data_IF_883651257504
#
_entry.id   IF_883651257504
#
_cell.length_a   1.000
_cell.length_b   1.000
_cell.length_c   1.000
_cell.angle_alpha   90.00
_cell.angle_beta   90.00
_cell.angle_gamma   90.00
#
_symmetry.space_group_name_H-M   'P 1'
#
loop_
_entity.id
_entity.type
_entity.pdbx_description
1 polymer ?
#
# COMPACT_ATOMS: atom_id res chain seq x y z
N UNK A 1 -11.33 18.98 23.83
CA UNK A 1 -10.81 20.34 23.27
C UNK A 1 -9.37 20.04 23.76
N UNK A 2 -9.01 18.80 23.02
CA UNK A 2 -7.70 18.35 23.39
C UNK A 2 -6.76 18.05 21.87
N UNK A 3 -7.39 17.78 21.02
CA UNK A 3 -6.56 17.03 19.75
C UNK A 3 -6.06 17.94 18.72
N UNK A 4 -5.75 18.90 19.34
CA UNK A 4 -4.90 20.36 18.03
C UNK A 4 -3.73 20.06 18.14
N UNK A 5 -3.17 20.35 19.75
CA UNK A 5 -1.99 20.47 19.82
C UNK A 5 -0.86 19.20 19.39
N UNK A 6 -1.23 18.35 18.77
CA UNK A 6 -0.37 16.85 18.80
C UNK A 6 -0.07 16.84 16.79
N UNK A 7 -0.96 17.32 15.72
CA UNK A 7 -0.42 17.46 14.64
C UNK A 7 0.76 18.13 14.57
N UNK A 8 1.01 19.37 15.18
CA UNK A 8 1.81 20.93 14.94
C UNK A 8 3.36 19.81 15.59
N UNK A 9 3.77 18.54 16.03
CA UNK A 9 5.17 18.36 16.52
C UNK A 9 5.80 17.53 15.47
N UNK A 10 4.93 16.88 14.45
CA UNK A 10 5.37 15.91 13.23
C UNK A 10 5.77 17.79 12.27
N UNK A 11 4.95 18.84 11.70
CA UNK A 11 5.37 19.98 11.19
C UNK A 11 6.87 20.49 11.92
N UNK A 12 6.80 20.49 13.20
CA UNK A 12 7.46 21.17 14.16
C UNK A 12 9.00 20.44 13.48
N UNK A 13 8.92 19.26 13.69
CA UNK A 13 10.60 18.74 13.49
C UNK A 13 10.82 19.12 12.02
N UNK A 14 9.97 18.89 10.70
CA UNK A 14 10.69 19.28 9.86
C UNK A 14 11.09 20.84 9.66
N UNK A 15 10.77 21.37 10.40
CA UNK A 15 11.12 23.07 10.37
C UNK A 15 12.82 23.09 10.90
N UNK A 16 12.59 22.03 12.05
CA UNK A 16 14.28 22.38 12.85
C UNK A 16 15.39 21.96 12.33
N UNK A 17 15.30 20.72 11.24
CA UNK A 17 15.96 19.82 10.28
C UNK A 17 16.71 21.10 8.88
N UNK A 18 16.11 22.22 8.76
CA UNK A 18 16.34 23.00 7.45
C UNK A 18 17.85 23.89 8.26
N UNK A 19 17.84 24.19 9.61
CA UNK A 19 18.61 24.96 10.34
C UNK A 19 19.92 24.85 10.85
N UNK A 20 20.33 24.14 10.69
CA UNK A 20 21.72 23.54 11.49
C UNK A 20 22.86 22.80 10.03
N UNK A 21 22.52 23.76 9.33
CA UNK A 21 23.66 23.91 7.94
C UNK A 21 24.83 25.31 8.19
N UNK A 22 24.99 25.24 8.75
CA UNK A 22 26.72 25.94 8.87
C UNK A 22 27.43 26.73 9.77
N UNK A 23 28.84 26.29 9.59
CA UNK A 23 30.21 27.60 10.23
C UNK A 23 30.78 26.64 10.77
N UNK A 24 31.68 25.92 10.06
CA UNK A 24 33.14 26.78 9.87
C UNK A 24 34.46 26.08 10.96
N UNK A 25 35.10 25.82 10.74
CA UNK A 25 36.94 25.50 11.26
C UNK A 25 37.19 26.65 12.33
N UNK A 26 37.87 26.36 13.05
CA UNK A 26 39.36 26.35 13.10
C UNK A 26 40.35 25.67 14.30
N UNK A 27 41.28 25.02 14.29
CA UNK A 27 42.38 24.62 14.53
C UNK A 27 43.34 25.13 15.61
N UNK A 28 43.63 23.49 16.36
CA UNK A 28 45.07 23.52 16.71
C UNK A 28 45.47 23.86 17.97
N UNK A 29 46.30 23.10 18.75
CA UNK A 29 47.16 23.20 19.91
C UNK A 29 47.81 22.05 20.36
N UNK A 30 48.89 21.83 20.36
CA UNK A 30 49.54 20.72 20.81
C UNK A 30 49.84 20.92 22.49
N UNK A 31 49.98 19.85 23.40
CA UNK A 31 50.94 19.35 24.28
C UNK A 31 50.84 18.24 24.96
N UNK A 32 52.16 17.73 25.01
CA UNK A 32 52.41 15.79 25.20
C UNK A 32 52.54 16.00 26.74
N UNK A 33 52.79 14.94 27.36
CA UNK A 33 52.71 13.50 28.33
C UNK A 33 52.01 13.74 29.57
N UNK A 34 51.72 12.73 30.28
CA UNK A 34 52.81 11.60 30.20
C UNK A 34 51.54 10.44 31.01
N UNK A 35 52.40 8.92 31.01
CA UNK A 35 51.85 7.23 30.74
C UNK A 35 50.92 7.87 32.56
N UNK A 36 50.83 6.18 32.76
CA UNK A 36 51.03 5.15 33.51
C UNK A 36 49.79 4.16 33.33
N UNK A 37 49.25 3.01 32.64
CA UNK A 37 48.94 2.31 32.90
C UNK A 37 47.60 1.68 33.93
N UNK A 38 46.23 1.07 33.48
CA UNK A 38 45.32 0.79 33.79
C UNK A 38 44.89 0.26 32.57
N UNK A 39 45.27 -1.05 32.30
CA UNK A 39 44.56 -2.14 31.22
C UNK A 39 44.31 -3.27 31.85
N UNK A 40 43.46 -3.43 31.93
CA UNK A 40 42.69 -5.65 31.46
C UNK A 40 41.69 -5.69 32.01
N UNK A 41 40.38 -4.71 32.30
CA UNK A 41 38.73 -4.94 32.69
C UNK A 41 38.25 -4.01 31.97
N UNK A 42 38.70 -3.43 31.04
CA UNK A 42 37.16 -2.49 30.32
C UNK A 42 37.03 -3.34 28.84
N UNK A 43 38.06 -4.40 28.44
CA UNK A 43 38.15 -4.63 26.72
C UNK A 43 37.38 -6.11 26.73
N UNK A 44 36.30 -6.47 27.13
CA UNK A 44 35.30 -7.83 26.86
C UNK A 44 33.94 -7.04 27.21
N UNK A 45 34.04 -6.21 27.48
CA UNK A 45 32.27 -5.43 27.94
C UNK A 45 32.41 -4.44 26.80
N UNK A 46 33.39 -3.72 26.02
CA UNK A 46 33.37 -2.94 25.23
C UNK A 46 32.87 -3.55 23.93
N UNK A 47 33.81 -4.78 24.14
CA UNK A 47 34.08 -5.57 22.57
C UNK A 47 32.56 -6.41 22.66
N UNK A 48 31.84 -6.53 23.74
CA UNK A 48 30.43 -7.01 23.24
C UNK A 48 29.38 -5.88 23.37
N UNK A 49 29.74 -4.96 23.99
CA UNK A 49 28.71 -4.01 23.59
C UNK A 49 28.81 -3.39 21.98
N UNK A 50 30.32 -3.03 21.35
CA UNK A 50 30.89 -3.21 19.88
C UNK A 50 30.33 -3.90 19.20
N UNK A 51 30.30 -5.53 19.63
CA UNK A 51 29.65 -6.68 19.00
C UNK A 51 27.98 -6.33 18.66
N UNK A 52 27.69 -6.37 19.58
CA UNK A 52 25.89 -6.19 20.13
C UNK A 52 26.04 -4.74 19.23
N UNK A 53 26.39 -3.60 18.78
CA UNK A 53 26.18 -2.56 18.14
C UNK A 53 26.46 -2.62 16.84
N UNK A 54 27.36 -3.85 16.46
CA UNK A 54 27.48 -3.67 14.95
C UNK A 54 26.87 -4.94 14.37
N UNK A 55 26.77 -5.60 15.56
CA UNK A 55 25.29 -6.47 15.20
C UNK A 55 24.01 -5.92 15.02
N UNK A 56 23.67 -5.10 15.67
CA UNK A 56 22.44 -3.87 15.31
C UNK A 56 22.76 -3.37 14.02
N UNK A 57 23.84 -2.77 14.10
CA UNK A 57 24.11 -1.91 12.85
C UNK A 57 23.94 -2.49 11.25
N UNK A 58 24.69 -3.61 11.56
CA UNK A 58 24.20 -4.76 10.50
C UNK A 58 22.86 -5.55 10.18
N UNK A 59 21.82 -5.53 11.39
CA UNK A 59 20.36 -5.37 11.14
C UNK A 59 20.32 -4.15 10.68
N UNK A 60 19.79 -3.31 10.81
CA UNK A 60 19.37 -2.09 10.31
C UNK A 60 19.96 -1.27 8.81
N UNK A 61 20.64 -2.47 8.17
CA UNK A 61 20.72 -1.95 6.77
C UNK A 61 19.64 -2.96 5.98
N UNK A 62 18.60 -2.83 6.45
CA UNK A 62 17.29 -3.27 5.04
C UNK A 62 16.68 -2.48 4.99
N UNK A 63 17.00 -2.16 3.35
CA UNK A 63 16.61 -1.23 2.58
C UNK A 63 15.38 -1.81 1.94
N UNK A 64 14.39 -1.00 2.23
CA UNK A 64 12.51 -1.55 1.64
C UNK A 64 12.77 -1.03 0.32
N UNK A 65 13.22 -1.46 -0.75
CA UNK A 65 12.92 -0.84 -2.31
C UNK A 65 13.13 -1.50 -3.08
N UNK A 66 12.05 -0.86 -3.90
CA UNK A 66 11.62 -1.93 -5.64
C UNK A 66 12.99 -2.81 -6.20
N UNK A 67 12.24 -3.50 -6.96
CA UNK A 67 13.00 -4.20 -7.91
C UNK A 67 13.02 -3.71 -8.79
N UNK A 68 13.89 -2.86 -9.68
CA UNK A 68 14.32 -2.25 -10.76
C UNK A 68 13.47 -3.16 -12.02
N UNK A 69 14.03 -4.35 -11.77
CA UNK A 69 13.35 -5.51 -13.07
C UNK A 69 11.67 -5.47 -13.30
N UNK A 70 11.53 -5.14 -12.04
CA UNK A 70 9.54 -5.04 -12.44
C UNK A 70 9.09 -4.15 -13.74
N UNK A 71 9.91 -3.27 -13.67
CA UNK A 71 9.52 -2.08 -14.31
C UNK A 71 10.13 -2.38 -16.39
N UNK A 72 10.92 -2.99 -16.07
CA UNK A 72 11.65 -3.01 -17.27
C UNK A 72 11.10 -3.19 -18.61
N UNK A 73 9.86 -3.58 -18.84
CA UNK A 73 8.23 -3.93 -19.49
C UNK A 73 7.93 -2.56 -19.53
N UNK A 74 7.38 -2.43 -18.18
CA UNK A 74 6.09 -1.03 -18.74
C UNK A 74 6.13 -0.22 -19.54
N UNK A 75 5.18 0.02 -20.16
CA UNK A 75 5.08 1.51 -20.80
C UNK A 75 4.44 2.30 -20.17
N UNK A 76 4.85 3.43 -19.72
CA UNK A 76 3.69 4.29 -18.69
C UNK A 76 3.01 5.20 -20.15
N UNK A 77 3.18 5.05 -21.50
CA UNK A 77 2.38 5.38 -21.98
C UNK A 77 1.32 4.68 -22.96
N UNK A 78 1.59 3.58 -22.71
CA UNK A 78 0.51 2.69 -23.35
C UNK A 78 -0.69 2.79 -22.86
N UNK A 79 -2.08 2.19 -23.55
CA UNK A 79 -3.45 2.11 -23.13
C UNK A 79 -3.66 0.86 -23.55
N UNK A 80 -4.05 -0.16 -22.48
CA UNK A 80 -4.19 -1.59 -22.93
C UNK A 80 -6.26 -1.52 -22.94
N UNK A 81 -6.25 -1.59 -24.40
CA UNK A 81 -7.55 -1.97 -24.01
C UNK A 81 -8.41 -3.08 -23.33
N UNK A 82 -9.74 -3.64 -22.45
CA UNK A 82 -9.77 -4.53 -21.64
C UNK A 82 -11.60 -4.85 -22.34
N UNK A 83 -11.96 -5.90 -22.65
CA UNK A 83 -13.39 -6.54 -23.16
C UNK A 83 -14.28 -6.91 -21.70
N UNK A 84 -14.83 -6.39 -21.01
CA UNK A 84 -15.25 -7.11 -19.97
C UNK A 84 -16.86 -7.68 -20.42
N UNK A 85 -17.37 -8.93 -20.42
CA UNK A 85 -18.79 -9.23 -20.49
C UNK A 85 -19.19 -9.09 -18.87
N UNK A 86 -20.26 -8.77 -18.20
CA UNK A 86 -20.87 -9.15 -17.50
C UNK A 86 -22.12 -10.00 -17.51
N UNK A 87 -21.94 -10.90 -16.70
CA UNK A 87 -23.51 -11.50 -16.58
C UNK A 87 -23.61 -12.25 -15.59
N UNK A 88 -25.26 -13.07 -14.92
CA UNK A 88 -25.71 -13.39 -13.95
C UNK A 88 -24.74 -14.34 -13.90
N UNK A 89 -24.15 -14.88 -12.56
CA UNK A 89 -23.52 -15.71 -12.00
C UNK A 89 -24.35 -16.77 -11.30
N UNK A 90 -24.10 -17.12 -9.74
CA UNK A 90 -24.47 -17.78 -9.08
C UNK A 90 -23.83 -17.33 -7.80
N UNK A 91 -25.65 -17.99 -6.46
CA UNK A 91 -25.75 -17.16 -5.26
C UNK A 91 -24.49 -17.44 -4.32
N UNK A 92 -24.20 -18.28 -4.61
CA UNK A 92 -22.61 -19.18 -4.19
C UNK A 92 -21.35 -18.28 -3.92
N UNK A 93 -21.00 -17.66 -5.57
CA UNK A 93 -19.92 -16.64 -5.44
C UNK A 93 -20.93 -15.52 -5.12
N UNK A 94 -22.17 -15.26 -4.87
CA UNK A 94 -22.68 -13.73 -4.75
C UNK A 94 -23.04 -12.96 -5.92
N UNK A 95 -22.83 -13.89 -7.34
CA UNK A 95 -22.37 -13.17 -8.57
C UNK A 95 -23.92 -13.34 -9.31
N UNK A 96 -24.74 -13.51 -8.49
CA UNK A 96 -26.33 -13.71 -9.53
C UNK A 96 -27.43 -12.01 -9.55
N UNK A 97 -26.50 -11.13 -9.22
CA UNK A 97 -26.96 -10.11 -9.31
C UNK A 97 -26.72 -8.98 -10.84
N UNK A 98 -27.79 -7.96 -11.21
CA UNK A 98 -27.18 -7.35 -12.36
C UNK A 98 -26.20 -5.78 -12.67
N UNK A 99 -26.30 -5.73 -13.49
CA UNK A 99 -24.85 -4.90 -13.35
C UNK A 99 -25.60 -3.44 -13.28
N UNK A 100 -26.68 -3.34 -13.20
CA UNK A 100 -27.68 -2.28 -12.79
C UNK A 100 -27.56 -2.08 -11.54
N UNK A 101 -28.07 -3.09 -10.71
CA UNK A 101 -27.84 -3.35 -9.12
C UNK A 101 -26.54 -3.06 -8.79
N UNK A 102 -25.16 -3.77 -9.22
CA UNK A 102 -23.78 -3.43 -8.84
C UNK A 102 -23.92 -1.73 -9.11
N UNK A 103 -23.92 -1.20 -9.76
CA UNK A 103 -23.92 0.15 -10.48
C UNK A 103 -24.75 1.40 -9.67
N UNK A 104 -25.80 0.82 -8.88
CA UNK A 104 -26.73 1.52 -8.22
C UNK A 104 -26.42 1.97 -6.49
N UNK A 105 -25.78 0.94 -6.35
CA UNK A 105 -25.37 0.90 -4.80
C UNK A 105 -24.06 1.72 -4.57
N UNK A 106 -23.41 2.37 -3.22
CA UNK A 106 -22.55 2.58 -2.68
C UNK A 106 -22.02 2.06 -1.64
N UNK A 107 -20.87 1.97 -1.28
CA UNK A 107 -20.64 1.34 -0.22
C UNK A 107 -21.05 1.24 0.96
N UNK A 108 -21.52 2.42 1.00
CA UNK A 108 -22.80 2.72 2.06
C UNK A 108 -23.74 2.22 2.24
N UNK A 109 -24.62 2.17 1.16
CA UNK A 109 -25.51 1.37 1.03
C UNK A 109 -25.50 0.30 1.12
N UNK A 110 -24.52 -0.61 1.23
CA UNK A 110 -24.28 -2.29 1.50
C UNK A 110 -24.11 -1.82 2.87
N UNK A 111 -23.38 -0.98 3.43
CA UNK A 111 -23.18 -0.91 5.22
C UNK A 111 -24.52 -0.90 5.89
N UNK A 112 -25.20 0.35 5.47
CA UNK A 112 -27.00 0.32 5.69
C UNK A 112 -27.94 -1.14 5.11
N UNK A 113 -27.47 -1.78 4.29
CA UNK A 113 -28.26 -2.75 4.30
C UNK A 113 -28.00 -3.93 5.03
N UNK A 114 -26.44 -4.23 5.52
CA UNK A 114 -25.95 -5.17 6.24
C UNK A 114 -25.81 -6.30 5.24
N UNK A 115 -25.29 -6.00 3.72
CA UNK A 115 -24.72 -7.09 3.20
C UNK A 115 -23.54 -7.00 2.77
N UNK A 116 -22.95 -8.04 2.06
CA UNK A 116 -21.76 -7.77 1.35
C UNK A 116 -21.94 -7.16 -0.41
N UNK A 117 -20.97 -6.38 -0.76
CA UNK A 117 -21.06 -5.73 -1.91
C UNK A 117 -21.64 -7.10 -2.80
N UNK A 118 -22.42 -6.45 -3.95
CA UNK A 118 -22.64 -7.34 -4.84
C UNK A 118 -21.88 -7.56 -5.74
N UNK A 119 -21.88 -8.72 -6.78
CA UNK A 119 -20.99 -9.13 -7.60
C UNK A 119 -21.40 -9.60 -8.70
N UNK A 120 -21.19 -9.60 -10.01
CA UNK A 120 -21.70 -9.91 -11.07
C UNK A 120 -20.37 -10.78 -11.46
N UNK A 121 -20.94 -12.55 -12.28
CA UNK A 121 -20.07 -13.10 -13.20
C UNK A 121 -19.27 -12.23 -14.20
N UNK A 122 -17.89 -12.14 -14.31
CA UNK A 122 -17.63 -11.42 -15.80
C UNK A 122 -16.38 -12.51 -16.66
N UNK A 123 -16.68 -12.21 -17.79
CA UNK A 123 -15.28 -12.74 -18.53
C UNK A 123 -14.78 -11.44 -19.56
N UNK A 124 -13.46 -11.35 -18.43
CA UNK A 124 -12.17 -10.47 -18.99
C UNK A 124 -11.10 -10.91 -20.28
N UNK A 125 -11.68 -10.11 -20.78
CA UNK A 125 -10.56 -10.41 -22.33
C UNK A 125 -9.51 -8.93 -22.35
N UNK A 126 -8.38 -9.07 -22.75
CA UNK A 126 -7.24 -8.36 -22.87
C UNK A 126 -6.96 -8.35 -24.63
N UNK A 127 -6.64 -6.88 -24.73
CA UNK A 127 -6.51 -6.78 -26.01
C UNK A 127 -6.26 -5.47 -26.04
N UNK A 128 -6.18 -5.04 -27.56
CA UNK A 128 -5.95 -3.68 -28.06
C UNK A 128 -7.33 -3.57 -28.54
N UNK A 129 -7.69 -1.85 -29.91
CA UNK A 129 -8.74 -1.51 -30.48
C UNK A 129 -8.86 -2.10 -31.14
N UNK A 130 -8.61 -3.52 -31.75
CA UNK A 130 -9.17 -4.15 -32.70
C UNK A 130 -9.69 -5.41 -32.36
N UNK A 131 -9.56 -5.62 -30.62
CA UNK A 131 -10.36 -6.85 -29.96
C UNK A 131 -8.99 -7.53 -28.91
N UNK A 132 -9.73 -8.59 -28.22
CA UNK A 132 -9.22 -9.82 -27.58
C UNK A 132 -7.98 -10.03 -28.11
N UNK A 133 -6.58 -10.38 -27.43
CA UNK A 133 -5.13 -10.33 -28.42
C UNK A 133 -4.95 -11.74 -28.14
N UNK A 134 -3.90 -12.56 -28.95
CA UNK A 134 -3.94 -13.86 -29.11
C UNK A 134 -2.87 -14.17 -27.84
N UNK A 135 -2.75 -14.77 -26.78
CA UNK A 135 -1.86 -15.35 -25.88
C UNK A 135 -2.13 -13.93 -24.72
N UNK A 136 -2.82 -13.27 -24.59
CA UNK A 136 -3.71 -12.37 -23.46
C UNK A 136 -4.57 -12.92 -22.63
N UNK A 137 -5.00 -12.49 -21.36
CA UNK A 137 -5.75 -12.91 -20.25
C UNK A 137 -7.23 -13.20 -21.37
N UNK A 138 -7.95 -14.19 -21.06
CA UNK A 138 -9.39 -14.70 -21.95
C UNK A 138 -9.73 -14.87 -23.16
N UNK A 139 -8.36 -14.76 -23.97
CA UNK A 139 -8.39 -15.33 -25.70
C UNK A 139 -8.77 -16.15 -25.59
N UNK A 140 -10.11 -15.94 -26.47
CA UNK A 140 -10.58 -17.26 -27.43
C UNK A 140 -12.24 -17.92 -25.93
N UNK A 141 -11.77 -17.41 -25.05
CA UNK A 141 -12.78 -17.95 -24.00
C UNK A 141 -14.38 -17.56 -24.22
N UNK A 142 -15.44 -18.17 -23.66
CA UNK A 142 -16.59 -18.19 -23.53
C UNK A 142 -17.41 -17.76 -22.56
N UNK A 143 -16.81 -18.02 -21.36
CA UNK A 143 -17.53 -18.53 -20.31
C UNK A 143 -16.46 -17.13 -19.27
N UNK A 144 -17.52 -16.84 -18.06
CA UNK A 144 -17.14 -16.19 -17.02
C UNK A 144 -15.23 -16.77 -16.53
N UNK A 145 -14.18 -15.92 -16.38
CA UNK A 145 -13.11 -15.85 -15.87
C UNK A 145 -12.84 -15.47 -14.30
N UNK A 146 -14.19 -14.23 -14.56
CA UNK A 146 -13.73 -13.54 -13.39
C UNK A 146 -15.25 -13.41 -12.31
N UNK A 147 -14.97 -12.54 -11.31
CA UNK A 147 -16.18 -11.87 -10.83
C UNK A 147 -15.73 -9.81 -10.58
N UNK A 148 -16.47 -9.46 -10.70
CA UNK A 148 -16.80 -8.04 -10.93
C UNK A 148 -17.82 -7.45 -9.88
N UNK A 149 -16.74 -6.55 -8.76
CA UNK A 149 -17.51 -5.49 -7.93
C UNK A 149 -17.21 -4.16 -8.11
N UNK A 150 -18.14 -2.96 -7.68
CA UNK A 150 -17.62 -1.97 -7.60
C UNK A 150 -16.78 -1.67 -6.39
N UNK A 151 -15.88 -0.85 -6.37
CA UNK A 151 -14.32 -0.43 -5.35
C UNK A 151 -14.52 0.88 -5.10
N UNK A 152 -14.16 1.10 -3.96
CA UNK A 152 -13.51 2.66 -3.13
C UNK A 152 -14.41 2.99 -2.29
N UNK A 153 -14.41 3.63 -0.88
CA UNK A 153 -15.46 4.21 0.06
C UNK A 153 -15.80 4.86 -0.69
N UNK A 154 -15.57 7.10 -0.49
CA UNK A 154 -16.76 7.80 -1.10
C UNK A 154 -16.37 7.85 -2.51
N UNK A 155 -15.23 7.25 -3.12
CA UNK A 155 -15.79 7.32 -5.19
C UNK A 155 -16.47 6.49 -5.27
N UNK A 156 -17.05 5.38 -4.45
CA UNK A 156 -18.22 4.59 -4.48
C UNK A 156 -19.73 5.11 -4.99
N UNK A 157 -19.90 6.50 -4.38
CA UNK A 157 -20.90 7.51 -4.57
C UNK A 157 -21.04 7.91 -6.08
N UNK A 158 -19.91 7.69 -6.69
CA UNK A 158 -19.41 8.68 -7.84
C UNK A 158 -20.51 7.88 -9.00
N UNK A 159 -21.24 8.80 -10.19
CA UNK A 159 -21.87 8.16 -11.28
C UNK A 159 -20.78 7.13 -11.91
N UNK A 160 -19.41 6.99 -12.43
CA UNK A 160 -18.69 6.41 -12.55
C UNK A 160 -18.15 6.02 -12.13
N UNK A 161 -18.46 4.56 -11.93
CA UNK A 161 -17.63 3.63 -10.72
C UNK A 161 -16.26 3.22 -11.02
N UNK A 162 -15.48 2.67 -9.71
CA UNK A 162 -14.41 2.31 -9.98
C UNK A 162 -15.08 1.05 -9.59
N UNK A 163 -13.98 -0.09 -10.82
CA UNK A 163 -13.92 -1.49 -10.71
C UNK A 163 -13.15 -2.47 -10.23
N UNK A 164 -13.48 -3.20 -9.09
CA UNK A 164 -12.59 -4.64 -8.98
C UNK A 164 -12.82 -5.60 -9.61
N UNK A 165 -11.98 -5.90 -10.57
CA UNK A 165 -12.02 -7.29 -11.44
C UNK A 165 -11.05 -8.38 -10.87
N UNK A 166 -11.72 -9.65 -10.43
CA UNK A 166 -11.10 -10.72 -9.69
C UNK A 166 -11.21 -11.94 -10.68
N UNK A 167 -9.80 -12.45 -10.80
CA UNK A 167 -9.57 -13.57 -12.33
C UNK A 167 -9.81 -14.43 -10.76
N UNK A 168 -10.69 -16.06 -11.47
CA UNK A 168 -10.92 -17.07 -10.86
C UNK A 168 -9.44 -17.86 -10.73
N UNK A 169 -9.28 -18.57 -9.83
CA UNK A 169 -8.09 -18.83 -9.17
C UNK A 169 -7.36 -19.60 -10.39
N UNK A 170 -7.77 -20.76 -11.61
CA UNK A 170 -7.45 -21.41 -12.45
C UNK A 170 -7.88 -20.72 -14.07
N UNK A 171 -8.04 -19.30 -14.10
CA UNK A 171 -8.19 -18.63 -15.38
C UNK A 171 -6.72 -17.31 -15.54
N UNK A 172 -5.48 -17.65 -15.07
CA UNK A 172 -4.42 -17.16 -15.49
C UNK A 172 -4.19 -15.82 -14.51
N UNK A 173 -3.16 -14.76 -14.95
CA UNK A 173 -3.14 -13.55 -14.34
C UNK A 173 -2.96 -12.54 -15.34
N UNK A 174 -3.18 -11.59 -14.99
CA UNK A 174 -3.08 -10.11 -15.64
C UNK A 174 -1.26 -9.37 -15.20
N UNK A 175 -0.28 -9.39 -15.56
CA UNK A 175 0.57 -8.87 -15.34
C UNK A 175 1.22 -9.49 -14.02
N UNK A 176 1.25 -10.91 -13.24
CA UNK A 176 1.18 -11.61 -12.62
C UNK A 176 -0.16 -11.33 -11.24
N UNK A 177 -0.76 -10.59 -11.63
CA UNK A 177 -1.96 -10.24 -10.65
C UNK A 177 -3.49 -10.54 -11.20
N UNK A 178 -4.08 -11.83 -10.00
CA UNK A 178 -5.33 -11.69 -10.26
C UNK A 178 -6.39 -10.74 -10.18
N UNK A 179 -5.91 -9.40 -9.30
CA UNK A 179 -6.83 -8.44 -9.01
C UNK A 179 -6.46 -7.37 -9.56
N UNK A 180 -7.54 -6.84 -10.32
CA UNK A 180 -7.54 -5.45 -11.52
C UNK A 180 -8.51 -4.57 -10.77
N UNK A 181 -7.40 -3.45 -10.48
CA UNK A 181 -8.55 -2.19 -9.69
C UNK A 181 -8.65 -1.03 -10.84
N UNK A 182 -9.34 -0.90 -11.12
CA UNK A 182 -9.71 0.21 -12.12
C UNK A 182 -10.42 1.27 -11.28
N UNK A 183 -9.40 2.54 -11.88
CA UNK A 183 -10.25 3.58 -11.11
C UNK A 183 -10.49 4.53 -12.13
N UNK A 184 -11.71 5.70 -12.33
CA UNK A 184 -12.13 6.10 -13.05
C UNK A 184 -11.86 7.66 -12.80
N UNK A 185 -11.41 8.20 -11.41
CA UNK A 185 -11.09 9.47 -11.02
C UNK A 185 -11.95 10.47 -11.43
N UNK A 186 -13.40 10.21 -11.14
CA UNK A 186 -14.67 11.26 -11.56
C UNK A 186 -14.37 12.51 -11.43
N UNK A 187 -13.81 12.92 -9.80
CA UNK A 187 -13.84 13.88 -9.21
C UNK A 187 -12.62 14.23 -9.95
N UNK A 188 -11.65 13.96 -10.80
CA UNK A 188 -10.25 14.79 -10.99
C UNK A 188 -10.47 15.57 -12.54
N UNK A 189 -10.33 16.73 -12.60
CA UNK A 189 -10.99 16.88 -14.07
C UNK A 189 -9.63 16.72 -15.47
N UNK A 190 -8.46 16.16 -15.35
CA UNK A 190 -7.10 15.29 -15.93
C UNK A 190 -7.25 13.81 -15.93
N UNK A 191 -7.97 13.42 -14.89
CA UNK A 191 -7.57 11.89 -14.52
C UNK A 191 -6.78 10.97 -14.57
N UNK A 192 -5.74 11.81 -14.33
CA UNK A 192 -4.28 10.95 -14.79
C UNK A 192 -3.54 11.42 -13.16
N UNK A 193 -4.10 12.13 -12.27
CA UNK A 193 -2.96 12.35 -11.23
C UNK A 193 -2.70 11.25 -10.47
N UNK A 194 -3.54 9.66 -10.17
CA UNK A 194 -3.25 9.16 -9.28
C UNK A 194 -1.93 8.31 -10.11
N UNK A 195 -2.18 8.08 -11.69
CA UNK A 195 -1.30 7.34 -12.25
C UNK A 195 0.26 8.25 -12.48
N UNK A 196 0.16 9.31 -12.83
CA UNK A 196 1.33 10.47 -12.21
C UNK A 196 1.79 10.37 -11.06
N UNK A 197 1.05 10.23 -9.80
CA UNK A 197 1.95 10.15 -8.74
C UNK A 197 2.81 8.57 -8.66
N UNK A 198 2.44 7.81 -9.23
CA UNK A 198 2.92 5.99 -9.07
C UNK A 198 4.25 6.15 -9.79
N UNK A 199 4.09 6.94 -11.20
CA UNK A 199 4.87 6.89 -11.62
C UNK A 199 6.30 7.61 -11.24
N UNK A 200 6.11 8.80 -10.37
CA UNK A 200 6.85 9.50 -9.78
C UNK A 200 7.63 8.76 -8.34
N UNK A 201 6.94 8.01 -7.87
CA UNK A 201 6.95 7.46 -7.01
C UNK A 201 7.94 5.87 -7.20
N UNK A 202 8.12 5.95 -8.52
CA UNK A 202 8.47 4.51 -9.15
C UNK A 202 10.32 5.56 -9.52
N UNK A 203 10.17 6.43 -10.06
CA UNK A 203 11.42 7.31 -9.70
C UNK A 203 12.59 7.78 -8.75
N UNK A 204 12.07 7.36 -7.37
CA UNK A 204 12.68 7.54 -6.56
C UNK A 204 13.44 5.94 -6.05
N UNK A 205 14.69 5.98 -5.75
CA UNK A 205 14.77 4.42 -4.83
C UNK A 205 14.46 4.32 -3.55
N UNK A 206 14.72 4.81 -3.06
CA UNK A 206 14.08 5.34 -1.61
C UNK A 206 12.81 4.39 -1.19
N UNK A 207 11.83 4.70 -2.31
CA UNK A 207 10.09 3.88 -2.06
C UNK A 207 10.25 2.75 -3.07
N UNK A 208 8.61 2.34 -2.50
CA UNK A 208 8.20 0.66 -3.09
C UNK A 208 7.23 1.83 -3.54
N UNK A 209 6.56 1.84 -4.97
CA UNK A 209 5.49 2.04 -5.63
C UNK A 209 4.65 0.95 -5.76
N UNK A 210 3.63 1.08 -6.85
CA UNK A 210 2.43 -0.04 -7.23
C UNK A 210 2.73 0.38 -8.47
N UNK A 211 2.67 -0.75 -9.74
CA UNK A 211 2.59 -0.86 -10.72
C UNK A 211 1.33 0.02 -11.21
N UNK A 212 1.35 0.62 -12.47
CA UNK A 212 0.10 1.32 -13.06
C UNK A 212 -0.10 1.12 -14.55
N UNK A 213 -1.62 1.21 -15.16
CA UNK A 213 -1.42 1.24 -16.30
C UNK A 213 -2.73 2.01 -16.87
N UNK A 214 -3.05 3.01 -17.79
CA UNK A 214 -4.00 3.25 -18.82
C UNK A 214 -4.98 2.03 -19.53
N UNK A 215 -6.11 2.28 -18.90
CA UNK A 215 -7.19 0.96 -19.80
C UNK A 215 -7.78 1.50 -20.10
N UNK A 216 -8.41 1.25 -21.51
CA UNK A 216 -9.60 1.49 -21.71
C UNK A 216 -10.41 0.49 -21.88
N UNK A 217 -11.54 0.27 -21.48
CA UNK A 217 -12.42 -0.23 -20.92
C UNK A 217 -13.81 -0.39 -21.82
N UNK A 218 -13.96 -1.50 -22.08
CA UNK A 218 -15.51 -2.12 -22.79
C UNK A 218 -16.22 -3.02 -22.11
N UNK A 219 -17.52 -2.13 -21.81
CA UNK A 219 -18.48 -3.22 -20.99
C UNK A 219 -19.21 -3.86 -21.65
N UNK A 220 -19.83 -5.51 -22.05
CA UNK A 220 -21.41 -6.24 -22.60
C UNK A 220 -22.04 -6.07 -21.14
N UNK A 221 -22.79 -5.86 -21.32
CA UNK A 221 -23.94 -6.23 -20.33
C UNK A 221 -25.09 -7.34 -20.74
N UNK A 222 -24.71 -8.50 -20.31
CA UNK A 222 -25.43 -9.57 -20.57
C UNK A 222 -26.19 -10.49 -18.90
N UNK A 223 -26.16 -9.03 -18.34
CA UNK A 223 -27.11 -9.56 -16.85
C UNK A 223 -28.55 -9.26 -16.81
N UNK A 224 -29.36 -8.77 -17.49
CA UNK A 224 -30.56 -8.93 -17.99
C UNK A 224 -31.20 -9.28 -19.72
N UNK A 225 -30.45 -8.82 -20.43
CA UNK A 225 -30.81 -9.42 -21.72
C UNK A 225 -29.64 -9.58 -22.66
N UNK A 226 -29.29 -10.24 -23.56
CA UNK A 226 -28.31 -11.06 -24.43
C UNK A 226 -28.88 -10.38 -25.65
N UNK A 227 -27.01 -10.49 -26.42
CA UNK A 227 -26.90 -10.08 -27.41
C UNK A 227 -26.84 -8.72 -27.83
N UNK A 228 -26.72 -7.77 -26.28
CA UNK A 228 -26.06 -6.23 -26.80
C UNK A 228 -24.79 -5.88 -27.03
N UNK A 229 -24.31 -5.11 -26.99
CA UNK A 229 -23.03 -4.34 -27.61
C UNK A 229 -21.97 -4.18 -26.77
N UNK A 230 -21.12 -4.00 -26.71
CA UNK A 230 -20.15 -3.49 -25.97
C UNK A 230 -20.28 -1.63 -26.03
N UNK A 231 -20.03 -1.45 -25.01
CA UNK A 231 -19.94 -0.03 -24.62
C UNK A 231 -19.08 0.40 -24.09
N UNK A 232 -18.47 1.82 -24.81
CA UNK A 232 -17.22 2.34 -24.09
C UNK A 232 -17.61 3.12 -23.15
N UNK A 233 -16.88 2.43 -21.74
CA UNK A 233 -16.54 3.04 -20.39
C UNK A 233 -15.50 4.16 -20.57
N UNK A 234 -15.03 4.21 -21.51
CA UNK A 234 -13.32 5.14 -21.46
C UNK A 234 -12.15 4.82 -21.16
N UNK A 235 -10.99 5.57 -20.21
CA UNK A 235 -10.43 5.48 -19.62
C UNK A 235 -9.96 5.15 -18.31
N UNK A 236 -9.52 4.16 -17.79
CA UNK A 236 -9.80 4.14 -16.20
C UNK A 236 -7.83 3.94 -15.79
N UNK A 237 -7.59 4.42 -15.19
CA UNK A 237 -6.16 4.64 -14.37
C UNK A 237 -6.36 2.80 -13.67
N UNK A 238 -5.79 1.59 -14.25
CA UNK A 238 -5.59 -0.04 -13.44
C UNK A 238 -4.15 0.65 -12.12
N UNK A 239 -4.15 0.34 -10.74
CA UNK A 239 -3.55 0.16 -9.93
C UNK A 239 -3.20 -1.29 -9.57
N UNK A 240 -1.95 -1.45 -9.56
CA UNK A 240 -1.92 -3.17 -8.59
C UNK A 240 -2.45 -3.14 -7.10
N UNK A 241 -2.88 -4.28 -7.01
CA UNK A 241 -3.69 -4.39 -5.42
C UNK A 241 -2.16 -5.06 -4.95
N UNK A 242 -1.62 -4.09 -3.42
CA UNK A 242 -0.58 -4.74 -2.89
C UNK A 242 -1.43 -5.86 -1.74
N UNK A 243 -0.88 -7.01 -2.19
CA UNK A 243 -0.62 -7.90 -1.85
C UNK A 243 0.34 -8.89 -1.33
N UNK A 244 0.40 -10.47 -1.06
CA UNK A 244 1.49 -11.25 -1.11
C UNK A 244 1.85 -11.33 -2.98
N UNK A 245 1.29 -11.72 -3.48
CA UNK A 245 2.11 -11.77 -5.00
C UNK A 245 2.29 -10.57 -5.34
N UNK A 246 1.75 -9.06 -4.77
CA UNK A 246 2.84 -7.76 -5.61
C UNK A 246 4.24 -8.00 -4.34
N UNK A 247 3.70 -7.90 -2.91
CA UNK A 247 5.71 -8.12 -2.09
C UNK A 247 6.49 -9.30 -3.28
N UNK A 248 6.00 -9.99 -3.46
CA UNK A 248 7.17 -11.02 -4.04
C UNK A 248 7.70 -10.35 -5.05
N UNK A 249 6.45 -9.96 -5.97
CA UNK A 249 7.25 -8.77 -7.64
C UNK A 249 7.82 -7.81 -7.15
N UNK A 250 7.66 -7.15 -6.36
CA UNK A 250 9.01 -6.12 -5.85
C UNK A 250 9.79 -6.66 -5.32
N UNK A 251 9.89 -7.81 -4.90
CA UNK A 251 11.12 -8.60 -4.76
C UNK A 251 11.08 -8.64 -3.06
N UNK A 252 10.29 -8.38 -1.94
CA UNK A 252 9.88 -7.72 -0.78
C UNK A 252 9.15 -9.25 -0.49
N UNK A 253 9.61 -9.67 1.18
CA UNK A 253 9.15 -10.91 1.57
C UNK A 253 7.61 -11.18 1.86
N UNK A 254 7.30 -11.58 1.12
CA UNK A 254 5.41 -11.85 0.60
C UNK A 254 5.02 -12.59 2.35
N UNK A 255 6.06 -12.95 2.83
CA UNK A 255 5.46 -13.50 4.51
C UNK A 255 5.32 -12.34 5.21
N UNK A 256 5.74 -10.93 5.36
CA UNK A 256 5.83 -10.32 6.38
C UNK A 256 4.70 -9.91 6.57
N UNK A 257 4.65 -9.01 7.75
CA UNK A 257 3.28 -7.83 7.87
C UNK A 257 2.74 -6.91 6.80
N UNK A 258 1.51 -7.08 6.88
CA UNK A 258 1.58 -5.76 5.83
C UNK A 258 0.10 -5.43 6.25
N UNK A 259 -0.19 -4.52 6.47
CA UNK A 259 -1.44 -3.40 7.02
C UNK A 259 -2.01 -2.57 6.15
N UNK A 260 -2.95 -2.67 5.91
CA UNK A 260 -3.93 -1.32 5.25
C UNK A 260 -4.50 -0.41 6.38
N UNK A 261 -3.91 0.67 6.64
CA UNK A 261 -4.27 2.14 7.11
C UNK A 261 -5.42 2.61 6.35
N UNK A 262 -6.93 2.16 7.21
CA UNK A 262 -8.10 2.80 6.71
C UNK A 262 -8.28 4.32 7.90
N UNK A 263 -8.34 3.99 9.22
CA UNK A 263 -8.39 4.97 10.11
C UNK A 263 -7.76 4.78 11.27
N UNK A 264 -6.50 5.34 11.09
CA UNK A 264 -5.12 5.45 12.09
C UNK A 264 -4.70 6.20 12.33
N UNK A 265 -4.15 7.36 13.42
CA UNK A 265 -3.27 8.27 13.34
C UNK A 265 -1.98 7.69 14.25
N UNK A 266 -1.67 6.34 14.19
CA UNK A 266 -0.20 6.18 15.11
C UNK A 266 -0.62 6.30 16.49
N UNK A 267 -1.58 6.09 17.20
CA UNK A 267 -1.34 5.92 18.86
C UNK A 267 -1.49 4.70 18.89
N UNK A 268 -1.35 4.41 20.43
CA UNK A 268 -0.79 3.12 20.58
C UNK A 268 -2.52 2.27 20.88
N UNK A 269 -3.85 3.08 21.17
CA UNK A 269 -4.66 2.56 20.89
C UNK A 269 -4.76 0.98 21.98
N UNK A 270 -4.44 0.80 23.24
CA UNK A 270 -4.00 -0.12 23.89
C UNK A 270 -5.06 -1.54 24.34
N UNK A 271 -6.08 -0.84 24.11
CA UNK A 271 -7.49 -1.52 24.00
C UNK A 271 -7.73 -2.49 22.55
N UNK A 272 -7.43 -1.68 21.87
CA UNK A 272 -7.75 -2.49 20.35
C UNK A 272 -6.83 -2.80 19.85
N UNK A 273 -5.42 -2.63 19.92
CA UNK A 273 -4.12 -3.05 19.06
C UNK A 273 -3.71 -3.74 20.21
N UNK A 274 -3.97 -5.45 20.17
CA UNK A 274 -3.73 -6.20 20.80
C UNK A 274 -2.82 -7.01 19.98
N UNK A 275 -2.30 -8.47 20.36
CA UNK A 275 -1.90 -9.89 20.29
C UNK A 275 -2.90 -10.10 19.89
N UNK A 276 -2.82 -11.33 18.70
CA UNK A 276 -4.56 -12.39 18.72
C UNK A 276 -4.63 -13.06 19.80
N UNK A 277 -3.40 -13.90 20.49
CA UNK A 277 -3.92 -14.60 21.79
C UNK A 277 -3.99 -13.30 22.54
N UNK A 278 -3.92 -11.90 22.86
CA UNK A 278 -4.44 -11.17 23.99
C UNK A 278 -5.51 -11.27 24.60
N UNK A 279 -5.94 -11.41 25.74
CA UNK A 279 -7.54 -11.35 26.25
C UNK A 279 -8.04 -10.23 25.95
N UNK A 280 -9.27 -10.34 25.48
CA UNK A 280 -9.90 -9.46 24.74
C UNK A 280 -9.55 -8.70 22.85
N UNK A 281 -8.53 -9.26 22.23
CA UNK A 281 -8.19 -9.27 21.25
C UNK A 281 -9.79 -8.94 20.65
N UNK A 282 -9.88 -7.96 19.84
CA UNK A 282 -11.23 -7.83 18.89
C UNK A 282 -10.70 -7.49 17.49
N UNK A 283 -10.28 -8.51 16.45
CA UNK A 283 -10.04 -8.63 15.24
C UNK A 283 -10.96 -7.68 14.50
N UNK A 284 -12.29 -7.04 14.77
CA UNK A 284 -13.23 -6.67 13.93
C UNK A 284 -12.66 -4.92 14.18
N UNK A 285 -12.53 -5.18 15.40
CA UNK A 285 -12.11 -3.61 15.99
C UNK A 285 -10.55 -3.19 15.16
N UNK A 286 -9.73 -4.13 15.26
CA UNK A 286 -8.33 -4.01 14.48
C UNK A 286 -8.82 -3.79 13.50
N UNK A 287 -9.21 -4.10 12.63
CA UNK A 287 -9.17 -4.29 10.95
C UNK A 287 -10.05 -3.40 10.49
N UNK A 288 -10.62 -2.48 11.50
CA UNK A 288 -11.20 -1.00 11.24
C UNK A 288 -10.54 0.05 10.84
N UNK A 289 -9.10 -0.21 11.71
CA UNK A 289 -8.18 0.72 11.88
C UNK A 289 -7.07 0.24 10.78
N UNK A 290 -6.37 -0.91 10.96
CA UNK A 290 -5.45 -1.77 10.21
C UNK A 290 -5.85 -2.96 9.80
N UNK A 291 -6.52 -2.66 8.26
CA UNK A 291 -7.04 -4.14 7.40
C UNK A 291 -5.61 -5.14 7.41
N UNK A 292 -5.41 -6.15 7.99
CA UNK A 292 -4.28 -7.13 7.65
C UNK A 292 -4.52 -7.77 6.46
N UNK A 293 -3.32 -7.51 6.10
CA UNK A 293 -3.04 -8.40 4.70
C UNK A 293 -1.83 -9.41 4.53
N UNK A 294 -1.05 -9.15 5.88
CA UNK A 294 0.08 -10.10 5.64
C UNK A 294 -0.03 -11.00 6.97
N UNK A 295 1.16 -11.25 7.87
CA UNK A 295 1.30 -11.92 8.94
C UNK A 295 0.49 -11.40 9.89
N UNK A 296 0.22 -11.74 11.04
CA UNK A 296 -1.00 -11.00 12.05
C UNK A 296 -0.14 -11.37 12.97
N UNK A 297 1.23 -11.89 13.46
CA UNK A 297 1.66 -11.05 14.81
C UNK A 297 1.89 -10.35 15.33
N UNK A 298 1.05 -9.04 15.58
CA UNK A 298 1.13 -7.91 15.97
C UNK A 298 2.56 -7.62 16.89
N UNK A 299 2.88 -8.24 17.28
CA UNK A 299 4.09 -7.69 18.94
C UNK A 299 5.02 -6.55 17.99
N UNK A 300 5.56 -6.71 17.05
CA UNK A 300 6.37 -5.39 16.45
C UNK A 300 6.04 -4.39 15.85
N UNK A 301 4.51 -4.47 15.68
CA UNK A 301 3.83 -3.30 15.70
C UNK A 301 3.62 -2.57 16.83
N UNK A 302 3.34 -3.39 17.97
CA UNK A 302 2.98 -3.06 19.10
C UNK A 302 4.15 -2.23 19.95
N UNK A 303 4.99 -3.14 19.54
CA UNK A 303 6.46 -2.43 20.09
C UNK A 303 6.91 -1.17 19.49
N UNK A 304 7.09 -0.95 17.82
CA UNK A 304 7.09 0.24 17.05
C UNK A 304 6.04 1.45 17.76
N UNK A 305 4.85 1.22 18.03
CA UNK A 305 3.68 2.39 18.74
C UNK A 305 3.80 2.50 20.26
N UNK A 306 4.30 1.75 20.46
CA UNK A 306 4.68 1.73 22.33
C UNK A 306 6.12 3.13 22.04
N UNK A 307 7.26 2.43 21.74
CA UNK A 307 8.30 3.67 21.51
C UNK A 307 8.11 5.09 20.56
N UNK A 308 6.84 4.82 19.57
CA UNK A 308 6.58 6.15 19.30
C UNK A 308 5.97 7.07 19.85
N UNK A 309 4.56 6.53 20.72
CA UNK A 309 3.96 7.05 22.20
C UNK A 309 4.69 7.70 23.20
N UNK A 310 5.91 6.75 23.24
CA UNK A 310 6.84 7.34 25.02
C UNK A 310 7.07 8.60 24.28
N UNK A 311 7.18 10.15 24.57
CA UNK A 311 7.90 11.50 24.53
C UNK A 311 9.15 11.35 25.27
N UNK A 312 9.57 9.99 26.09
CA UNK A 312 10.53 10.45 26.66
C UNK A 312 12.02 9.97 25.45
N UNK A 313 11.46 8.99 24.79
CA UNK A 313 12.04 8.37 23.43
C UNK A 313 12.40 9.50 22.67
N UNK A 314 13.29 10.23 21.91
CA UNK A 314 13.65 11.57 20.74
C UNK A 314 13.38 10.37 19.25
N UNK A 315 12.96 11.36 19.07
CA UNK A 315 12.31 10.92 17.44
C UNK A 315 12.97 10.36 16.42
N UNK A 316 13.95 10.63 16.41
CA UNK A 316 15.20 10.16 15.83
C UNK A 316 15.99 8.89 16.29
N UNK A 317 15.97 8.44 17.82
CA UNK A 317 16.42 7.12 17.92
C UNK A 317 14.79 6.27 17.43
N UNK A 318 13.75 6.67 17.49
CA UNK A 318 12.51 5.99 17.04
C UNK A 318 12.61 5.56 15.42
N UNK A 319 12.95 6.71 14.61
CA UNK A 319 12.79 5.98 13.20
C UNK A 319 14.06 5.11 12.98
N UNK A 320 15.47 5.15 13.82
CA UNK A 320 16.30 4.31 13.55
C UNK A 320 16.23 2.72 14.15
N UNK A 321 15.54 2.56 15.11
CA UNK A 321 15.29 1.54 15.70
C UNK A 321 14.41 0.74 14.86
N UNK A 322 12.98 1.78 14.09
CA UNK A 322 11.76 0.81 13.59
C UNK A 322 11.67 0.94 12.41
N UNK A 323 12.34 2.06 11.43
CA UNK A 323 11.99 2.44 10.10
C UNK A 323 13.12 2.39 9.21
N UNK A 324 13.10 2.11 8.45
CA UNK A 324 13.97 2.12 7.14
C UNK A 324 13.75 3.92 6.66
N UNK A 325 14.82 4.57 7.74
CA UNK A 325 14.95 5.51 7.94
C UNK A 325 14.68 7.01 6.53
N UNK A 326 15.26 6.16 5.50
CA UNK A 326 15.31 6.55 4.03
C UNK A 326 13.97 6.71 3.58
N UNK A 327 13.56 5.49 3.50
CA UNK A 327 12.53 5.02 2.86
C UNK A 327 11.02 5.73 3.46
N UNK A 328 11.25 6.35 4.99
CA UNK A 328 10.22 7.13 5.49
C UNK A 328 10.37 8.73 5.29
N UNK A 329 11.57 8.79 5.25
CA UNK A 329 11.66 10.27 5.09
C UNK A 329 11.46 10.95 3.58
N UNK A 330 11.82 9.83 2.58
CA UNK A 330 11.24 10.36 1.56
C UNK A 330 10.01 9.77 1.19
N UNK A 331 8.57 8.83 1.86
CA UNK A 331 7.64 8.72 1.57
C UNK A 331 6.99 9.99 2.32
N UNK A 332 7.36 10.72 3.22
CA UNK A 332 6.82 11.54 4.07
C UNK A 332 7.45 12.94 3.31
N UNK A 333 8.08 13.45 2.71
CA UNK A 333 8.50 14.65 1.69
C UNK A 333 7.95 14.56 0.75
N UNK A 334 7.48 13.23 -0.11
CA UNK A 334 6.26 12.93 -1.17
C UNK A 334 5.03 13.43 -0.89
N UNK A 335 4.40 13.14 0.04
CA UNK A 335 3.33 13.28 0.42
C UNK A 335 3.18 15.04 1.07
N UNK A 336 3.84 15.30 1.14
CA UNK A 336 3.94 16.93 1.98
C UNK A 336 4.02 17.49 0.19
N UNK A 337 4.93 17.21 -0.50
CA UNK A 337 4.97 18.09 -2.24
C UNK A 337 4.24 17.76 -2.46
N UNK A 338 3.48 16.63 -2.57
CA UNK A 338 2.06 16.44 -4.07
C UNK A 338 0.71 17.23 -3.14
N UNK A 339 0.60 17.22 -1.67
CA UNK A 339 -0.36 17.93 -0.77
C UNK A 339 -1.41 16.46 -0.33
N UNK A 340 -0.82 15.14 -0.26
CA UNK A 340 -1.43 14.46 0.19
C UNK A 340 -2.32 13.65 0.89
N UNK A 341 -3.27 14.57 1.73
CA UNK A 341 -3.76 14.67 2.98
C UNK A 341 -4.39 13.28 3.44
N UNK A 342 -4.79 12.57 2.65
CA UNK A 342 -5.18 11.61 3.14
C UNK A 342 -4.51 10.77 3.82
N UNK A 343 -3.19 10.14 3.59
CA UNK A 343 -2.05 9.60 4.12
C UNK A 343 -1.78 9.62 5.43
N UNK A 344 -2.07 10.86 6.23
CA UNK A 344 -1.97 10.85 7.55
C UNK A 344 -2.89 10.50 8.03
N UNK A 345 -3.76 9.65 7.57
CA UNK A 345 -4.32 8.47 8.62
C UNK A 345 -4.92 7.14 7.70
N UNK A 346 -5.11 7.13 6.52
CA UNK A 346 -5.59 6.33 5.67
C UNK A 346 -5.02 6.59 4.29
N UNK A 347 -5.62 5.03 3.49
CA UNK A 347 -5.08 5.06 2.37
C UNK A 347 -3.54 4.47 2.00
N UNK A 348 -2.89 4.35 3.20
CA UNK A 348 -1.32 3.68 3.59
C UNK A 348 -0.98 2.54 3.58
N UNK A 349 -0.58 1.56 3.43
CA UNK A 349 0.25 0.57 3.53
C UNK A 349 1.39 0.78 4.55
N UNK A 350 1.46 -0.11 5.46
CA UNK A 350 2.59 -0.49 6.80
C UNK A 350 3.54 -1.80 6.22
N UNK A 351 4.56 -2.02 6.05
CA UNK A 351 4.84 -3.03 5.97
C UNK A 351 6.28 -3.39 6.54
N UNK A 352 5.94 -4.84 6.82
CA UNK A 352 7.67 -5.22 7.40
C UNK A 352 8.18 -6.41 7.07
N UNK A 353 8.68 -6.87 6.81
CA UNK A 353 9.70 -8.41 6.75
C UNK A 353 9.64 -9.18 7.80
N UNK A 354 9.23 -11.01 7.71
CA UNK A 354 8.98 -11.60 8.39
C UNK A 354 9.65 -11.35 9.83
N UNK A 355 10.91 -11.52 9.31
CA UNK A 355 12.75 -11.64 10.31
C UNK A 355 13.55 -10.41 10.59
N UNK A 356 12.67 -9.34 10.72
CA UNK A 356 12.98 -7.62 10.53
C UNK A 356 12.17 -7.00 11.49
N UNK A 357 12.31 -6.14 12.52
CA UNK A 357 12.00 -5.28 13.07
C UNK A 357 11.37 -3.82 12.69
N UNK A 358 11.82 -3.54 11.15
CA UNK A 358 11.53 -2.20 10.15
C UNK A 358 10.63 -2.63 10.01
N UNK A 359 10.09 -1.02 9.69
CA UNK A 359 8.61 -0.73 8.79
C UNK A 359 9.10 0.11 7.56
#
# INVERSE_FOLDING_TARGET
MTGIKKINLISAVLVSLSLCGGCTLEKAGNSSQDQTVQEDNETEQVKAEKAEKAEKEEINEIHLRDKDSLYENDDDTSVVTMYLTVSKGNSSENTYHTWKEINSYSVYDYEDMGVERYQVAGLLQVGDENGPTQGEVGYGESVPNATVQIRGQTSSQNAQKNYKIELKKNKGTWRGQRTINLNKHMTEGMRFRNKLAYDLIRGIPQMVGLRTQFVHLYVKDNTEESGVKFEDYGIYTQVEQLNKTALKSHGLDSNGQLYKINSFEFYRYEDIIKKEDDAGYDKTAFEKMLEIKGDSDHTKLIDMLTDLNDYSIGIEDVLKEHFDEENIVYWMAFQILMGNVDTQNRNVYLYSPLNSDIW
#
